data_IF_720193475584
#
_entry.id   IF_720193475584
#
_cell.length_a   1.000
_cell.length_b   1.000
_cell.length_c   1.000
_cell.angle_alpha   90.00
_cell.angle_beta   90.00
_cell.angle_gamma   90.00
#
_symmetry.space_group_name_H-M   'P 1'
#
loop_
_entity.id
_entity.type
_entity.pdbx_description
1 polymer ?
#
# COMPACT_ATOMS: atom_id res chain seq x y z
N UNK A 1 5.88 49.04 -35.26
CA UNK A 1 4.70 48.62 -35.82
C UNK A 1 4.71 47.74 -37.00
N UNK A 2 4.46 46.17 -37.04
CA UNK A 2 3.16 45.93 -36.57
C UNK A 2 2.28 45.17 -37.40
N UNK A 3 2.59 43.97 -37.49
CA UNK A 3 1.29 43.34 -38.36
C UNK A 3 0.92 41.96 -37.54
N UNK A 4 -0.08 42.47 -36.91
CA UNK A 4 -0.95 41.97 -36.16
C UNK A 4 -1.80 41.43 -36.60
N UNK A 5 -2.81 40.23 -36.33
CA UNK A 5 -3.70 40.20 -36.75
C UNK A 5 -4.20 38.90 -38.24
N UNK A 6 -3.53 37.71 -38.24
CA UNK A 6 -3.96 36.36 -38.52
C UNK A 6 -3.86 35.30 -37.21
N UNK A 7 -5.32 34.71 -37.07
CA UNK A 7 -5.04 33.67 -35.61
C UNK A 7 -5.68 34.77 -34.81
N UNK A 8 -6.72 34.90 -34.55
CA UNK A 8 -7.71 34.58 -33.31
C UNK A 8 -8.85 34.25 -33.90
N UNK A 9 -9.17 33.01 -33.96
CA UNK A 9 -10.80 32.33 -33.46
C UNK A 9 -10.33 30.84 -33.55
N UNK A 10 -11.13 30.29 -32.42
CA UNK A 10 -11.38 28.58 -32.18
C UNK A 10 -11.12 28.11 -31.22
N UNK A 11 -11.35 29.19 -29.78
CA UNK A 11 -10.95 28.24 -28.43
C UNK A 11 -12.44 27.48 -27.97
N UNK A 12 -12.32 26.29 -28.89
CA UNK A 12 -13.44 25.46 -28.41
C UNK A 12 -13.39 25.38 -26.68
N UNK A 13 -13.69 26.00 -25.90
CA UNK A 13 -13.74 25.17 -24.37
C UNK A 13 -14.19 23.74 -24.67
N UNK A 14 -12.88 22.80 -24.22
CA UNK A 14 -12.84 21.96 -24.05
C UNK A 14 -13.18 21.02 -22.71
N UNK A 15 -14.64 20.60 -22.44
CA UNK A 15 -15.60 20.59 -21.17
C UNK A 15 -14.48 19.83 -19.84
N UNK A 16 -14.66 20.67 -19.43
CA UNK A 16 -13.68 20.25 -17.81
C UNK A 16 -14.65 19.53 -17.22
N UNK A 17 -15.27 18.32 -17.43
CA UNK A 17 -16.64 17.25 -16.90
C UNK A 17 -16.72 16.21 -17.07
N UNK A 18 -15.73 15.52 -17.36
CA UNK A 18 -15.51 14.19 -17.43
C UNK A 18 -14.61 12.97 -16.74
N UNK A 19 -13.40 14.02 -16.46
CA UNK A 19 -12.61 13.48 -15.49
C UNK A 19 -13.04 13.33 -14.68
N UNK A 20 -13.77 14.00 -13.58
CA UNK A 20 -14.39 14.40 -12.29
C UNK A 20 -15.63 13.22 -11.82
N UNK A 21 -16.21 12.79 -12.57
CA UNK A 21 -17.66 12.05 -12.14
C UNK A 21 -17.32 10.81 -11.75
N UNK A 22 -16.91 10.13 -10.44
CA UNK A 22 -16.96 8.75 -10.36
C UNK A 22 -18.56 8.53 -10.75
N UNK A 23 -18.39 7.26 -11.88
CA UNK A 23 -19.50 6.86 -12.24
C UNK A 23 -20.43 5.77 -10.69
N UNK A 24 -21.64 6.70 -10.62
CA UNK A 24 -22.76 5.98 -9.45
C UNK A 24 -22.58 4.48 -9.26
N UNK A 25 -21.69 3.52 -10.61
CA UNK A 25 -21.51 2.34 -10.15
C UNK A 25 -19.96 2.35 -9.43
N UNK A 26 -19.47 2.80 -9.26
CA UNK A 26 -17.92 2.96 -8.90
C UNK A 26 -17.90 2.66 -7.84
N UNK A 27 -18.97 4.33 -7.46
CA UNK A 27 -19.33 4.09 -6.00
C UNK A 27 -20.11 3.01 -4.80
N UNK A 28 -21.15 2.81 -5.92
CA UNK A 28 -21.58 1.35 -5.53
C UNK A 28 -20.55 0.39 -5.29
N UNK A 29 -19.66 -0.12 -6.52
CA UNK A 29 -18.69 -1.07 -5.74
C UNK A 29 -17.77 -0.68 -4.60
N UNK A 30 -17.31 0.09 -4.57
CA UNK A 30 -16.48 0.68 -3.19
C UNK A 30 -17.43 0.73 -1.62
N UNK A 31 -18.46 1.63 -1.66
CA UNK A 31 -19.96 1.18 -0.75
C UNK A 31 -19.95 -0.26 -0.63
N UNK A 32 -19.67 -1.35 -1.22
CA UNK A 32 -19.38 -2.81 -1.15
C UNK A 32 -18.96 -3.22 -0.03
N UNK A 33 -17.67 -2.77 0.37
CA UNK A 33 -16.66 -2.80 0.64
C UNK A 33 -15.87 -2.17 1.94
N UNK A 34 -16.18 -0.86 2.12
CA UNK A 34 -15.99 -0.05 3.06
C UNK A 34 -17.33 1.23 3.22
N UNK A 35 -17.52 1.62 4.43
CA UNK A 35 -18.64 2.91 4.58
C UNK A 35 -17.64 3.97 4.11
N UNK A 36 -18.82 4.95 2.95
CA UNK A 36 -17.63 6.30 2.41
C UNK A 36 -17.99 7.07 4.06
N UNK A 37 -17.01 8.12 3.76
CA UNK A 37 -17.71 9.24 4.82
C UNK A 37 -19.39 10.43 3.94
N UNK A 38 -19.48 10.78 4.76
CA UNK A 38 -20.72 11.38 4.24
C UNK A 38 -20.42 12.72 3.99
N UNK A 39 -20.40 13.32 2.25
CA UNK A 39 -20.48 13.93 1.95
C UNK A 39 -20.53 15.37 2.63
N UNK A 40 -19.87 15.94 3.28
CA UNK A 40 -20.58 17.53 4.05
C UNK A 40 -19.45 18.58 2.63
N UNK A 41 -20.77 19.31 2.29
CA UNK A 41 -20.52 20.46 1.18
C UNK A 41 -19.26 20.96 1.17
N UNK A 42 -18.18 20.80 2.55
CA UNK A 42 -16.88 21.02 2.57
C UNK A 42 -15.78 20.67 1.81
N UNK A 43 -14.82 21.86 0.85
CA UNK A 43 -13.80 21.58 0.12
C UNK A 43 -12.94 20.02 0.77
N UNK A 44 -13.29 19.06 -0.31
CA UNK A 44 -11.87 18.32 -0.43
C UNK A 44 -10.53 18.71 0.33
N UNK A 45 -10.18 19.66 -0.16
CA UNK A 45 -8.98 20.81 0.34
C UNK A 45 -9.43 21.50 1.69
N UNK A 46 -10.71 21.50 2.31
CA UNK A 46 -11.08 22.32 3.70
C UNK A 46 -10.06 21.41 4.94
N UNK A 47 -9.27 22.34 4.77
CA UNK A 47 -7.87 22.04 6.63
C UNK A 47 -8.99 22.22 7.36
N UNK A 48 -9.73 20.94 7.82
CA UNK A 48 -9.35 20.42 9.46
C UNK A 48 -7.93 21.42 10.13
N UNK A 49 -8.40 21.65 10.73
CA UNK A 49 -7.37 22.55 11.23
C UNK A 49 -6.84 21.04 12.45
N UNK A 50 -5.60 20.44 12.10
CA UNK A 50 -5.27 19.38 12.00
C UNK A 50 -4.25 19.88 13.76
N UNK A 51 -5.04 19.05 14.74
CA UNK A 51 -4.78 19.66 16.13
C UNK A 51 -3.46 18.67 16.65
N UNK A 52 -2.76 18.40 15.76
CA UNK A 52 -1.43 17.78 16.26
C UNK A 52 -0.43 18.11 15.27
N UNK A 53 0.23 19.23 15.38
CA UNK A 53 2.24 19.07 15.41
C UNK A 53 2.83 19.00 13.74
N UNK A 54 1.74 18.82 12.92
CA UNK A 54 2.20 18.31 11.46
C UNK A 54 2.44 19.59 10.67
N UNK A 55 3.68 20.41 10.98
CA UNK A 55 4.32 21.35 10.22
C UNK A 55 4.10 21.76 9.28
N UNK A 56 3.53 22.28 8.82
CA UNK A 56 2.62 23.27 7.21
C UNK A 56 4.21 22.66 6.06
N UNK A 57 5.00 23.34 6.65
CA UNK A 57 6.40 23.54 5.75
C UNK A 57 6.98 22.05 4.80
N UNK A 58 6.79 20.97 5.50
CA UNK A 58 7.11 19.52 5.28
C UNK A 58 5.70 19.65 3.82
N UNK A 59 4.78 19.30 4.28
CA UNK A 59 3.31 19.03 3.63
C UNK A 59 3.46 20.15 2.08
N UNK A 60 3.83 21.84 2.54
CA UNK A 60 4.22 22.72 1.51
C UNK A 60 5.58 22.19 0.86
N UNK A 61 6.19 21.67 1.07
CA UNK A 61 7.44 21.11 0.56
C UNK A 61 6.89 19.75 -0.58
N UNK A 62 6.29 18.93 -0.26
CA UNK A 62 6.45 18.10 -0.53
C UNK A 62 5.00 18.70 -2.01
N UNK A 63 3.97 19.17 -1.24
CA UNK A 63 2.81 19.51 -2.61
C UNK A 63 4.01 20.53 -3.70
N UNK A 64 5.06 21.11 -3.36
CA UNK A 64 6.03 22.20 -4.50
C UNK A 64 6.79 20.97 -5.18
N UNK A 65 6.79 19.70 -4.62
CA UNK A 65 7.88 18.48 -5.39
C UNK A 65 6.51 18.08 -6.44
N UNK A 66 5.18 17.90 -5.47
CA UNK A 66 3.93 16.85 -6.42
C UNK A 66 3.39 17.86 -7.39
N UNK A 67 3.60 19.27 -7.44
CA UNK A 67 3.10 19.82 -8.72
C UNK A 67 4.19 20.08 -9.63
N UNK A 68 5.39 19.89 -9.37
CA UNK A 68 5.96 19.63 -10.81
C UNK A 68 5.90 18.14 -11.67
N UNK A 69 5.32 17.23 -10.91
CA UNK A 69 5.52 16.09 -11.62
C UNK A 69 4.43 15.62 -12.59
N UNK A 70 4.79 14.84 -13.49
CA UNK A 70 3.43 14.41 -14.52
C UNK A 70 3.20 13.12 -14.12
N UNK A 71 1.56 13.57 -13.56
CA UNK A 71 0.44 12.05 -12.94
C UNK A 71 -0.41 12.50 -14.24
N UNK A 72 -1.01 11.22 -14.68
CA UNK A 72 -1.87 11.57 -15.15
C UNK A 72 -3.31 11.12 -13.83
N UNK A 73 -4.21 12.39 -14.72
CA UNK A 73 -5.31 12.38 -13.65
C UNK A 73 -6.69 12.30 -14.76
N UNK A 74 -6.54 12.07 -15.57
CA UNK A 74 -7.80 11.56 -16.77
C UNK A 74 -8.23 10.24 -16.74
N UNK A 75 -7.08 9.16 -16.67
CA UNK A 75 -8.14 7.91 -16.19
C UNK A 75 -8.42 7.51 -15.13
N UNK A 76 -9.77 6.79 -15.07
CA UNK A 76 -9.87 6.46 -14.02
C UNK A 76 -9.32 5.86 -13.30
N UNK A 77 -9.54 5.79 -11.96
CA UNK A 77 -8.32 4.64 -10.73
C UNK A 77 -9.22 3.83 -10.40
N UNK A 78 -10.33 3.08 -10.03
CA UNK A 78 -10.58 1.90 -9.94
C UNK A 78 -10.56 0.86 -10.88
N UNK A 79 -10.16 -0.09 -10.43
CA UNK A 79 -9.55 -1.73 -10.79
C UNK A 79 -8.04 -1.36 -11.94
N UNK A 80 -7.77 -0.29 -11.52
CA UNK A 80 -6.48 -0.16 -12.43
C UNK A 80 -5.10 -1.25 -11.77
N UNK A 81 -5.23 -1.73 -10.73
CA UNK A 81 -4.61 -2.50 -9.92
C UNK A 81 -5.71 -3.91 -9.55
N UNK A 82 -4.91 -4.96 -9.41
CA UNK A 82 -5.36 -6.36 -9.09
C UNK A 82 -5.50 -6.10 -7.63
N UNK A 83 -6.54 -6.60 -6.72
CA UNK A 83 -6.22 -7.20 -5.40
C UNK A 83 -5.59 -8.17 -5.28
N UNK A 84 -4.82 -8.45 -4.14
CA UNK A 84 -3.83 -9.63 -3.40
C UNK A 84 -5.16 -10.54 -2.82
N UNK A 85 -4.76 -11.78 -3.20
CA UNK A 85 -5.28 -12.82 -2.37
C UNK A 85 -4.36 -12.81 -1.17
N UNK A 86 -3.04 -12.66 -1.54
CA UNK A 86 -1.79 -13.02 -0.70
C UNK A 86 -1.16 -12.16 -0.61
N UNK A 87 -0.14 -11.00 -0.42
CA UNK A 87 0.65 -10.15 -0.23
C UNK A 87 1.53 -10.56 0.58
N UNK A 88 2.73 -11.32 0.10
CA UNK A 88 3.94 -11.52 0.74
C UNK A 88 4.62 -10.19 0.72
N UNK A 89 5.21 -9.90 2.00
CA UNK A 89 6.28 -8.81 2.16
C UNK A 89 7.48 -9.13 3.18
N UNK A 90 8.24 -8.88 1.94
CA UNK A 90 9.98 -9.28 2.49
C UNK A 90 10.50 -7.92 2.97
N UNK A 91 10.78 -7.84 4.30
CA UNK A 91 11.62 -6.92 4.75
C UNK A 91 13.72 -6.77 3.90
N UNK A 92 13.92 -5.29 3.65
CA UNK A 92 14.94 -5.24 2.63
C UNK A 92 16.18 -4.48 3.39
N UNK A 93 15.89 -3.78 4.57
CA UNK A 93 16.13 -2.50 5.10
C UNK A 93 16.51 -1.54 3.52
N UNK A 94 16.01 -1.66 2.60
CA UNK A 94 16.39 -0.73 1.50
C UNK A 94 15.55 -0.04 0.88
N UNK A 95 15.62 1.37 0.21
CA UNK A 95 14.63 2.68 0.23
C UNK A 95 14.21 2.48 -1.52
N UNK A 96 15.77 2.20 -2.16
CA UNK A 96 15.24 1.98 -3.71
C UNK A 96 15.77 0.15 -4.24
N UNK A 97 15.71 -0.09 -4.86
CA UNK A 97 15.57 -1.85 -5.43
C UNK A 97 16.27 -1.31 -6.94
N UNK A 98 17.09 -2.73 -7.73
CA UNK A 98 17.22 -2.58 -9.03
C UNK A 98 15.34 -3.09 -9.45
N UNK A 99 15.41 -2.59 -10.75
CA UNK A 99 14.12 -2.62 -11.48
C UNK A 99 12.92 -3.38 -11.22
N UNK A 100 13.76 -4.84 -11.28
CA UNK A 100 12.85 -5.83 -10.81
C UNK A 100 13.21 -5.93 -9.41
N UNK A 101 12.59 -6.12 -8.23
CA UNK A 101 13.33 -5.96 -6.89
C UNK A 101 12.83 -7.07 -6.66
N UNK A 102 12.15 -7.89 -6.27
CA UNK A 102 11.87 -9.44 -6.12
C UNK A 102 12.58 -10.37 -7.00
N UNK A 103 13.37 -10.08 -8.47
CA UNK A 103 14.21 -10.87 -9.14
C UNK A 103 15.69 -10.51 -9.35
N UNK A 104 16.05 -9.41 -8.08
CA UNK A 104 17.40 -9.00 -8.24
C UNK A 104 18.86 -10.10 -7.80
N UNK A 105 17.93 -11.07 -7.09
CA UNK A 105 18.94 -11.98 -6.28
C UNK A 105 18.52 -13.37 -6.39
N UNK A 106 18.94 -13.96 -7.25
CA UNK A 106 18.32 -15.96 -7.42
C UNK A 106 18.36 -16.41 -6.77
N UNK A 107 19.12 -16.27 -5.53
CA UNK A 107 19.11 -17.22 -4.42
C UNK A 107 18.48 -16.86 -3.00
N UNK A 108 17.77 -15.38 -3.25
CA UNK A 108 17.15 -14.89 -2.45
C UNK A 108 15.37 -15.66 -1.94
N UNK A 109 15.23 -14.95 -0.78
CA UNK A 109 13.82 -15.78 -0.06
C UNK A 109 12.73 -14.54 -1.02
N UNK A 110 12.93 -13.56 -1.19
CA UNK A 110 11.88 -12.92 -2.37
C UNK A 110 12.15 -13.26 -3.87
N UNK A 111 13.09 -13.77 -4.60
CA UNK A 111 13.10 -14.36 -5.51
C UNK A 111 12.10 -15.41 -5.70
N UNK A 112 12.43 -16.37 -4.49
CA UNK A 112 11.70 -17.78 -4.23
C UNK A 112 10.22 -17.90 -4.11
N UNK A 113 9.77 -16.90 -3.77
CA UNK A 113 8.19 -16.62 -3.31
C UNK A 113 7.80 -16.18 -4.56
N UNK A 114 8.68 -14.63 -5.10
CA UNK A 114 8.16 -14.47 -6.31
C UNK A 114 7.89 -15.58 -7.41
N UNK A 115 8.50 -16.26 -8.13
CA UNK A 115 8.86 -17.70 -8.60
C UNK A 115 7.09 -18.48 -7.99
N UNK A 116 6.80 -19.09 -7.18
CA UNK A 116 6.20 -19.66 -6.50
C UNK A 116 4.97 -18.90 -6.67
N UNK A 117 4.63 -17.64 -6.42
CA UNK A 117 3.40 -16.95 -6.90
C UNK A 117 3.18 -17.13 -8.60
N UNK A 118 4.03 -16.76 -9.52
CA UNK A 118 4.07 -16.81 -10.82
C UNK A 118 3.59 -18.28 -10.83
N UNK A 119 4.01 -19.48 -10.41
CA UNK A 119 4.03 -20.45 -10.53
C UNK A 119 2.31 -21.48 -10.64
N UNK A 120 1.91 -20.63 -9.40
CA UNK A 120 0.67 -21.41 -8.75
C UNK A 120 -0.82 -20.33 -8.88
N UNK A 121 0.10 -18.94 -10.10
CA UNK A 121 -1.35 -18.05 -10.21
C UNK A 121 -2.53 -18.73 -10.62
N UNK A 122 -2.22 -19.87 -11.83
CA UNK A 122 -3.66 -20.07 -12.07
C UNK A 122 -4.34 -21.27 -11.40
N UNK A 123 -3.75 -22.11 -10.20
CA UNK A 123 -4.46 -23.05 -9.34
C UNK A 123 -5.28 -22.12 -8.37
N UNK A 124 -4.60 -21.16 -7.92
CA UNK A 124 -5.63 -20.76 -6.33
C UNK A 124 -6.16 -19.25 -7.70
N UNK A 125 -6.52 -19.20 -8.80
CA UNK A 125 -6.68 -18.22 -9.44
C UNK A 125 -8.54 -18.40 -8.99
N UNK A 126 -9.36 -19.39 -8.86
CA UNK A 126 -10.66 -19.44 -8.25
C UNK A 126 -10.66 -19.56 -6.66
N UNK A 127 -9.42 -19.78 -5.81
CA UNK A 127 -9.85 -20.11 -4.48
C UNK A 127 -9.22 -18.80 -3.88
N UNK A 128 -10.45 -18.63 -2.76
CA UNK A 128 -9.84 -17.16 -1.88
C UNK A 128 -10.42 -15.95 -2.32
N UNK A 129 -10.69 -15.00 -1.73
CA UNK A 129 -10.92 -13.62 -2.08
C UNK A 129 -9.70 -12.83 -2.24
N UNK A 130 -9.62 -12.39 -3.44
CA UNK A 130 -8.91 -11.36 -4.23
C UNK A 130 -8.56 -12.05 -5.57
N UNK A 131 -7.40 -11.74 -6.39
CA UNK A 131 -7.23 -12.23 -7.85
C UNK A 131 -5.92 -12.22 -7.92
N UNK A 132 -4.70 -12.02 -7.07
CA UNK A 132 -3.71 -12.44 -7.63
C UNK A 132 -2.47 -12.59 -6.52
N UNK A 133 -1.59 -13.36 -6.73
CA UNK A 133 -0.69 -13.74 -5.61
C UNK A 133 0.84 -12.70 -6.04
N UNK A 134 0.72 -12.49 -4.59
CA UNK A 134 2.24 -11.06 -4.61
C UNK A 134 3.09 -10.98 -3.87
N UNK A 135 4.08 -10.80 -4.26
CA UNK A 135 5.45 -10.49 -3.99
C UNK A 135 6.35 -9.12 -4.02
N UNK A 136 6.39 -8.27 -2.60
CA UNK A 136 7.05 -7.29 -2.30
C UNK A 136 8.23 -6.79 -1.43
N UNK A 137 9.08 -6.13 -1.87
CA UNK A 137 10.33 -5.91 -1.13
C UNK A 137 9.66 -4.52 -0.11
N UNK A 138 10.19 -4.39 0.84
CA UNK A 138 10.39 -3.19 1.88
C UNK A 138 11.25 -3.03 2.65
N UNK A 139 11.30 -1.25 2.85
CA UNK A 139 12.39 -0.94 3.49
C UNK A 139 12.15 -1.41 5.19
N UNK A 140 11.54 -2.27 5.73
CA UNK A 140 11.67 -2.68 7.32
C UNK A 140 12.74 -3.17 6.95
N UNK A 141 13.47 -3.23 8.50
CA UNK A 141 14.51 -3.84 8.60
C UNK A 141 14.73 -5.13 8.59
N UNK A 142 15.88 -6.13 8.50
CA UNK A 142 16.39 -6.85 8.08
C UNK A 142 17.25 -7.16 9.71
N UNK A 143 17.48 -8.46 9.86
CA UNK A 143 18.42 -8.60 11.08
C UNK A 143 19.82 -8.97 10.58
N UNK A 144 21.04 -7.64 10.34
CA UNK A 144 21.92 -7.13 10.01
C UNK A 144 22.90 -8.13 11.54
N UNK A 145 22.25 -9.07 12.01
CA UNK A 145 23.18 -9.62 13.00
C UNK A 145 23.75 -11.07 12.23
N UNK A 146 22.72 -11.97 11.24
CA UNK A 146 22.53 -12.85 10.63
C UNK A 146 23.27 -12.95 9.78
N UNK A 147 24.04 -13.52 9.42
CA UNK A 147 24.75 -13.61 7.92
C UNK A 147 23.58 -14.41 6.75
N UNK A 148 23.02 -15.13 6.88
CA UNK A 148 21.95 -15.61 5.97
C UNK A 148 20.98 -14.55 5.68
N UNK A 149 21.15 -13.79 6.59
CA UNK A 149 19.56 -12.67 6.64
C UNK A 149 20.43 -11.63 5.46
N UNK A 150 21.76 -11.64 5.71
CA UNK A 150 22.24 -10.52 5.28
C UNK A 150 22.99 -10.84 3.87
N UNK A 151 23.08 -12.22 3.50
CA UNK A 151 22.82 -12.85 1.93
C UNK A 151 21.59 -13.10 1.13
N UNK A 152 20.46 -12.07 2.05
CA UNK A 152 19.08 -12.61 1.09
C UNK A 152 18.35 -14.07 1.59
N UNK A 153 19.08 -14.90 1.97
CA UNK A 153 18.96 -16.27 1.96
C UNK A 153 17.79 -16.66 3.00
N UNK A 154 17.82 -16.15 4.39
CA UNK A 154 16.39 -16.13 5.19
C UNK A 154 15.91 -14.99 5.67
N UNK A 155 14.72 -14.70 5.88
CA UNK A 155 14.19 -13.59 5.62
C UNK A 155 13.01 -13.89 6.73
N UNK A 156 12.14 -12.41 7.59
CA UNK A 156 11.58 -13.07 8.03
C UNK A 156 9.77 -12.56 7.05
N UNK A 157 8.77 -12.94 7.15
CA UNK A 157 7.82 -12.87 5.80
C UNK A 157 6.51 -12.20 6.26
N UNK A 158 6.63 -11.22 6.31
CA UNK A 158 4.84 -10.42 6.57
C UNK A 158 4.16 -11.15 5.37
N UNK A 159 2.72 -11.60 5.37
CA UNK A 159 1.81 -12.24 5.31
C UNK A 159 0.47 -11.68 5.18
N UNK A 160 -0.21 -10.51 3.83
CA UNK A 160 -1.35 -9.66 4.13
C UNK A 160 -1.98 -10.19 3.46
N UNK A 161 -3.30 -10.06 3.73
CA UNK A 161 -3.59 -9.22 4.50
C UNK A 161 -4.26 -9.99 5.80
N UNK A 162 -3.64 -11.57 5.63
CA UNK A 162 -4.14 -12.44 6.90
C UNK A 162 -3.17 -11.77 8.67
N UNK A 163 -2.60 -11.01 8.17
CA UNK A 163 -1.68 -10.38 9.47
C UNK A 163 -0.74 -11.42 10.42
N UNK A 164 0.29 -11.92 9.71
CA UNK A 164 0.77 -13.18 9.96
C UNK A 164 2.04 -12.72 9.76
N UNK A 165 3.45 -13.16 10.50
CA UNK A 165 4.58 -13.27 10.36
C UNK A 165 4.93 -14.61 9.99
N UNK A 166 5.83 -14.91 8.91
CA UNK A 166 6.68 -16.24 8.96
C UNK A 166 8.29 -16.26 9.20
N UNK A 167 8.67 -16.28 10.79
CA UNK A 167 9.82 -15.89 11.14
C UNK A 167 10.73 -16.95 10.66
N UNK A 168 12.42 -16.40 10.22
CA UNK A 168 13.52 -17.37 9.94
C UNK A 168 12.95 -18.09 8.39
N UNK A 169 12.12 -17.77 7.39
CA UNK A 169 11.70 -18.31 6.69
C UNK A 169 13.24 -18.68 5.28
N UNK A 170 13.91 -19.65 5.22
CA UNK A 170 14.69 -20.18 4.26
C UNK A 170 14.27 -20.21 2.73
N UNK A 171 15.23 -19.36 1.97
CA UNK A 171 14.86 -19.81 0.79
C UNK A 171 14.84 -20.96 -0.10
N UNK A 172 15.32 -22.32 0.35
CA UNK A 172 15.38 -23.54 0.37
C UNK A 172 14.15 -24.00 0.75
N UNK A 173 13.21 -23.38 1.77
CA UNK A 173 12.47 -24.12 2.32
C UNK A 173 11.34 -23.42 2.05
N UNK A 174 11.02 -22.19 1.05
CA UNK A 174 9.51 -21.41 0.22
C UNK A 174 8.96 -22.10 -0.27
N UNK A 175 9.08 -23.00 -1.05
CA UNK A 175 8.02 -23.82 -1.67
C UNK A 175 7.63 -25.08 -0.49
N UNK A 176 8.00 -25.98 0.49
CA UNK A 176 7.41 -26.22 0.95
C UNK A 176 6.95 -25.80 2.08
N UNK A 177 7.46 -24.71 2.49
CA UNK A 177 6.28 -23.96 3.20
C UNK A 177 5.20 -22.96 2.85
N UNK A 178 5.06 -22.84 2.07
CA UNK A 178 4.03 -21.91 0.86
C UNK A 178 3.24 -23.19 0.42
N UNK A 179 3.47 -24.33 0.38
CA UNK A 179 2.75 -25.28 -0.93
C UNK A 179 1.59 -25.81 0.61
N UNK A 180 2.05 -26.03 2.12
CA UNK A 180 1.54 -26.31 3.21
C UNK A 180 0.32 -25.44 3.52
N UNK A 181 1.04 -23.82 3.59
CA UNK A 181 0.46 -22.51 4.32
C UNK A 181 -0.18 -22.49 3.55
N UNK A 182 -0.31 -22.25 2.21
CA UNK A 182 -1.42 -21.08 0.92
C UNK A 182 -2.66 -21.63 1.06
N UNK A 183 -2.66 -22.96 1.05
CA UNK A 183 -4.13 -24.01 1.20
C UNK A 183 -4.78 -23.75 2.23
N UNK A 184 -4.09 -23.93 3.37
CA UNK A 184 -4.79 -23.88 5.16
C UNK A 184 -5.44 -22.11 5.18
N UNK A 185 -4.40 -20.99 4.67
CA UNK A 185 -5.04 -19.71 4.45
C UNK A 185 -6.34 -19.42 3.81
N UNK A 186 -6.11 -19.79 2.74
CA UNK A 186 -6.87 -19.71 1.13
C UNK A 186 -8.33 -20.77 1.42
N UNK A 187 -8.35 -21.64 1.94
CA UNK A 187 -9.53 -22.59 1.96
C UNK A 187 -9.97 -22.26 3.05
N UNK A 188 -9.09 -21.80 4.22
CA UNK A 188 -9.61 -21.70 5.51
C UNK A 188 -9.68 -23.15 6.37
N UNK A 189 -9.30 -23.98 6.15
CA UNK A 189 -9.25 -25.70 6.58
C UNK A 189 -8.87 -25.01 8.20
N UNK A 190 -8.00 -24.72 8.65
CA UNK A 190 -7.90 -24.15 9.73
C UNK A 190 -8.23 -23.15 10.72
N UNK A 191 -8.54 -22.60 11.66
CA UNK A 191 -7.94 -21.30 12.55
C UNK A 191 -6.91 -20.93 12.04
N UNK A 192 -6.42 -19.45 12.63
CA UNK A 192 -5.35 -18.66 12.92
C UNK A 192 -4.81 -19.23 14.19
N UNK A 193 -5.42 -19.85 15.21
CA UNK A 193 -4.98 -20.44 16.24
C UNK A 193 -4.35 -22.06 16.33
N UNK A 194 -5.06 -22.74 15.49
CA UNK A 194 -4.50 -23.62 15.23
C UNK A 194 -3.40 -23.84 14.38
N UNK A 195 -3.52 -22.42 13.22
CA UNK A 195 -2.07 -23.05 12.35
C UNK A 195 -0.68 -22.01 12.88
N UNK A 196 -0.81 -21.75 14.04
CA UNK A 196 0.02 -20.67 14.51
C UNK A 196 0.51 -22.13 15.68
N UNK A 197 0.34 -23.26 16.10
CA UNK A 197 0.28 -24.61 17.13
C UNK A 197 0.96 -25.59 15.40
N UNK A 198 0.44 -25.53 14.41
CA UNK A 198 0.85 -26.69 13.59
C UNK A 198 2.19 -26.20 12.81
N UNK A 199 2.72 -24.67 12.86
CA UNK A 199 3.66 -24.20 12.17
C UNK A 199 4.76 -23.16 13.67
N UNK A 200 5.51 -23.58 14.17
CA UNK A 200 5.82 -22.87 15.21
C UNK A 200 6.71 -21.81 14.76
N UNK A 201 7.34 -21.41 13.93
CA UNK A 201 7.66 -20.75 12.93
C UNK A 201 6.39 -19.45 12.66
N UNK A 202 5.55 -19.29 12.47
CA UNK A 202 4.34 -18.54 12.37
C UNK A 202 3.58 -18.13 13.38
N UNK A 203 3.76 -16.78 13.65
CA UNK A 203 3.59 -15.30 14.37
C UNK A 203 2.35 -14.66 14.46
N UNK A 204 1.66 -14.25 14.91
CA UNK A 204 0.19 -13.39 14.55
C UNK A 204 1.38 -11.85 14.49
N UNK A 205 0.60 -11.11 13.58
CA UNK A 205 1.46 -9.82 13.60
C UNK A 205 -0.25 -8.45 14.63
N UNK A 206 0.59 -7.97 15.47
CA UNK A 206 -0.50 -7.32 16.59
C UNK A 206 -0.39 -5.95 15.92
N UNK A 207 -0.10 -5.36 15.00
CA UNK A 207 0.00 -3.78 14.29
C UNK A 207 -1.56 -3.97 13.75
N UNK A 208 -2.04 -2.49 14.23
CA UNK A 208 -3.39 -2.23 13.69
C UNK A 208 -3.45 -1.79 12.50
N UNK A 209 -2.32 -1.71 11.81
CA UNK A 209 -2.15 -1.27 10.22
C UNK A 209 -0.87 -1.01 9.52
N UNK A 210 -0.74 -1.43 8.50
CA UNK A 210 0.45 -1.45 7.53
C UNK A 210 0.33 -0.82 6.12
N UNK A 211 0.97 0.58 6.66
CA UNK A 211 0.61 1.44 5.37
C UNK A 211 2.08 1.03 4.65
N UNK A 212 1.89 0.69 3.25
CA UNK A 212 3.08 0.55 2.02
C UNK A 212 3.53 2.09 1.19
N UNK A 213 3.98 2.78 1.44
CA UNK A 213 4.52 3.91 0.32
C UNK A 213 5.54 3.49 -0.70
N UNK A 214 5.12 3.36 -2.23
CA UNK A 214 5.79 3.40 -3.43
C UNK A 214 7.02 4.44 -3.34
N UNK A 215 8.44 3.77 -3.06
CA UNK A 215 9.46 4.82 -3.22
C UNK A 215 10.45 4.58 -3.97
N UNK A 216 10.26 3.55 -5.00
CA UNK A 216 11.21 2.53 -6.04
C UNK A 216 11.53 3.92 -7.07
N UNK A 217 12.87 4.78 -7.13
CA UNK A 217 13.32 5.78 -7.64
C UNK A 217 13.95 5.13 -8.81
N UNK A 218 14.19 4.14 -8.98
CA UNK A 218 14.78 3.07 -10.38
C UNK A 218 14.39 3.14 -11.16
N UNK A 219 12.70 2.15 -10.67
CA UNK A 219 11.69 2.21 -11.97
C UNK A 219 10.23 3.41 -11.89
N UNK A 220 10.51 4.22 -10.85
CA UNK A 220 9.29 5.47 -10.91
C UNK A 220 10.27 6.50 -9.88
N UNK A 221 10.34 7.86 -11.07
CA UNK A 221 11.15 7.93 -10.12
C UNK A 221 10.09 9.31 -9.08
N UNK A 222 9.00 9.75 -9.97
CA UNK A 222 7.67 10.36 -9.24
C UNK A 222 7.71 9.58 -7.87
N UNK A 223 7.51 8.11 -7.83
CA UNK A 223 7.37 8.15 -6.49
C UNK A 223 8.39 7.95 -5.50
N UNK A 224 9.66 7.39 -5.46
CA UNK A 224 10.65 8.27 -5.46
C UNK A 224 11.41 9.38 -4.92
N UNK A 225 10.71 10.81 -5.22
CA UNK A 225 10.52 11.44 -4.71
C UNK A 225 9.89 12.57 -3.91
N UNK A 226 8.53 11.60 -4.15
CA UNK A 226 7.16 12.14 -2.87
C UNK A 226 7.09 11.35 -1.74
N UNK A 227 7.82 9.85 -1.76
CA UNK A 227 7.33 9.00 -0.84
C UNK A 227 8.09 9.17 0.66
N UNK A 228 9.29 10.09 0.51
CA UNK A 228 9.96 10.63 1.81
C UNK A 228 8.66 11.25 2.14
N UNK A 229 8.44 12.31 1.57
CA UNK A 229 7.58 13.39 2.17
C UNK A 229 6.19 13.29 3.00
N UNK A 230 5.72 12.25 2.23
CA UNK A 230 4.65 11.38 2.36
C UNK A 230 4.66 10.77 3.91
N UNK A 231 5.73 9.82 4.17
CA UNK A 231 6.21 8.98 5.18
C UNK A 231 6.48 10.03 6.56
N UNK A 232 6.79 10.81 6.48
CA UNK A 232 7.41 12.13 7.17
C UNK A 232 5.93 12.74 7.40
N UNK A 233 4.77 12.83 6.86
CA UNK A 233 3.54 13.37 7.67
C UNK A 233 2.91 12.43 8.38
N UNK A 234 2.74 11.20 7.70
CA UNK A 234 2.54 10.30 8.10
C UNK A 234 2.50 9.58 10.37
N UNK A 235 3.96 10.03 9.92
CA UNK A 235 4.97 9.72 10.94
C UNK A 235 4.86 10.57 12.36
N UNK A 236 4.22 11.88 11.82
CA UNK A 236 3.74 13.44 12.55
C UNK A 236 2.85 13.02 12.65
N UNK A 237 1.92 12.58 11.82
CA UNK A 237 0.59 12.39 12.32
C UNK A 237 0.19 11.29 13.48
N UNK A 238 0.98 10.22 13.57
CA UNK A 238 1.19 8.82 13.98
C UNK A 238 1.58 9.23 15.73
N UNK A 239 2.40 10.46 15.82
CA UNK A 239 2.96 10.52 16.78
C UNK A 239 2.24 10.72 18.14
N UNK A 240 1.34 11.67 18.18
CA UNK A 240 0.77 12.41 19.34
C UNK A 240 -0.49 11.41 19.67
N UNK A 241 -0.62 10.58 18.48
CA UNK A 241 -2.12 9.65 18.26
C UNK A 241 -1.54 8.13 19.30
N UNK A 242 0.17 8.02 19.63
CA UNK A 242 0.57 7.21 20.40
C UNK A 242 0.37 5.96 19.55
N UNK A 243 0.04 5.83 17.73
CA UNK A 243 -0.24 5.06 17.18
C UNK A 243 1.23 4.94 16.13
N UNK A 244 2.37 5.64 16.23
CA UNK A 244 3.79 5.73 15.57
C UNK A 244 4.05 4.29 16.25
N UNK A 245 4.85 3.14 14.78
CA UNK A 245 5.94 2.13 15.25
C UNK A 245 6.90 1.95 14.75
N UNK A 246 8.06 2.60 15.39
CA UNK A 246 9.26 2.87 14.91
C UNK A 246 9.41 0.50 15.33
N UNK A 247 10.65 0.17 14.21
CA UNK A 247 11.43 -0.84 13.96
C UNK A 247 11.64 -1.75 15.68
N UNK A 248 11.90 -0.98 16.57
CA UNK A 248 11.99 -1.62 18.13
C UNK A 248 11.17 -1.25 18.74
N UNK A 249 9.77 -0.51 18.16
CA UNK A 249 8.18 -0.53 19.11
C UNK A 249 7.54 -2.04 18.82
N UNK A 250 7.30 -2.60 20.10
CA UNK A 250 6.21 -4.07 19.94
C UNK A 250 5.44 -3.80 20.69
N UNK A 251 4.97 -2.53 20.66
CA UNK A 251 3.86 -2.10 21.65
C UNK A 251 2.50 -2.56 20.64
N UNK A 252 1.17 -3.10 20.41
CA UNK A 252 0.41 -3.80 19.82
C UNK A 252 -0.62 -2.79 19.41
N UNK A 253 -0.86 -2.68 18.42
CA UNK A 253 -2.46 -1.95 18.13
C UNK A 253 -1.90 -0.77 17.38
N UNK A 254 -0.53 -0.82 17.12
CA UNK A 254 0.13 0.56 16.27
C UNK A 254 -0.10 0.38 14.67
N UNK A 255 0.56 1.62 13.95
CA UNK A 255 0.63 1.97 12.53
C UNK A 255 1.99 1.81 12.03
N UNK A 256 2.42 0.79 11.27
CA UNK A 256 3.60 0.74 10.48
C UNK A 256 3.84 0.90 9.62
N UNK A 257 4.58 2.37 8.92
CA UNK A 257 4.81 3.09 7.70
C UNK A 257 6.23 2.45 7.07
N UNK A 258 6.03 1.82 5.90
CA UNK A 258 6.82 1.39 5.22
C UNK A 258 7.22 2.33 3.94
N UNK A 259 8.55 1.91 3.21
CA UNK A 259 8.20 2.15 1.54
C UNK A 259 8.11 0.66 1.18
N UNK A 260 8.08 0.94 -0.22
CA UNK A 260 7.95 -1.05 -0.62
C UNK A 260 8.46 -0.61 -2.50
N UNK A 261 8.97 -1.59 -2.49
CA UNK A 261 9.18 -1.19 -4.47
C UNK A 261 7.91 -1.41 -5.24
N UNK A 262 8.07 -1.17 -6.70
CA UNK A 262 7.20 -0.66 -7.68
C UNK A 262 6.01 -1.82 -7.76
N UNK A 263 5.26 -1.23 -7.07
CA UNK A 263 3.34 -2.18 -7.22
C UNK A 263 2.19 -1.84 -8.42
N UNK A 264 3.40 -0.77 -9.68
CA UNK A 264 2.74 -0.66 -10.57
C UNK A 264 2.11 0.54 -10.66
N UNK A 265 1.63 1.10 -12.20
CA UNK A 265 0.47 2.34 -12.23
C UNK A 265 1.39 3.14 -12.00
N UNK A 266 2.68 3.32 -12.51
CA UNK A 266 3.53 4.87 -12.39
C UNK A 266 2.68 5.79 -12.80
N UNK A 267 2.16 5.61 -13.44
CA UNK A 267 1.12 6.95 -14.15
C UNK A 267 0.55 7.55 -13.17
N UNK A 268 0.15 7.04 -11.95
CA UNK A 268 -0.95 7.58 -11.07
C UNK A 268 0.06 7.54 -9.17
N UNK A 269 1.50 8.35 -9.93
CA UNK A 269 2.42 8.41 -8.65
C UNK A 269 1.78 9.16 -7.21
N UNK A 270 2.19 8.76 -6.12
CA UNK A 270 1.87 8.78 -4.98
C UNK A 270 0.87 7.66 -4.52
N UNK A 271 1.53 6.34 -4.45
CA UNK A 271 0.82 4.52 -4.90
C UNK A 271 1.17 4.58 -3.07
N UNK A 272 -0.47 4.72 -2.31
CA UNK A 272 -0.49 3.78 -0.92
C UNK A 272 -1.16 2.60 -0.83
N UNK A 273 -0.61 1.89 -0.51
CA UNK A 273 -1.43 0.90 0.46
C UNK A 273 -1.53 0.49 1.98
N UNK A 274 -2.91 0.46 2.48
CA UNK A 274 -3.19 0.56 3.86
C UNK A 274 -3.62 -1.02 4.03
N UNK A 275 -3.43 -1.67 4.99
CA UNK A 275 -4.09 -2.67 5.39
C UNK A 275 -4.34 -2.63 6.57
N UNK A 276 -5.80 -2.47 7.02
CA UNK A 276 -6.31 -2.76 7.98
C UNK A 276 -6.96 -3.82 8.90
N UNK A 277 -6.15 -4.06 10.00
CA UNK A 277 -6.65 -5.45 10.32
C UNK A 277 -7.67 -5.72 11.13
N UNK A 278 -8.72 -4.73 11.57
CA UNK A 278 -9.90 -4.61 11.50
C UNK A 278 -10.37 -3.31 10.65
N UNK A 279 -11.57 -3.39 9.95
CA UNK A 279 -12.05 -4.47 9.55
C UNK A 279 -11.34 -5.90 8.29
N UNK A 280 -10.15 -5.99 8.52
CA UNK A 280 -9.49 -6.98 7.46
C UNK A 280 -9.66 -6.71 6.34
N UNK A 281 -9.12 -5.02 5.82
CA UNK A 281 -9.57 -4.42 4.80
C UNK A 281 -8.26 -3.71 4.08
N UNK A 282 -7.87 -3.97 2.91
CA UNK A 282 -7.15 -3.58 1.97
C UNK A 282 -7.51 -1.86 1.09
N UNK A 283 -6.89 -1.35 1.35
CA UNK A 283 -7.27 -0.16 0.32
C UNK A 283 -6.25 0.01 -0.27
N UNK A 284 -5.80 0.35 -1.48
CA UNK A 284 -4.99 0.73 -2.51
C UNK A 284 -5.25 2.70 -3.46
N UNK A 285 -4.43 3.31 -2.78
CA UNK A 285 -4.86 4.56 -3.49
C UNK A 285 -4.06 4.74 -4.31
N UNK A 286 -3.84 5.75 -5.39
CA UNK A 286 -3.12 6.53 -6.12
C UNK A 286 -3.45 7.97 -5.79
N UNK A 287 -2.38 9.05 -6.62
CA UNK A 287 -2.84 10.57 -6.79
C UNK A 287 -2.39 10.85 -5.24
N UNK A 288 -1.86 10.32 -4.02
CA UNK A 288 -1.79 10.52 -3.12
C UNK A 288 -0.96 11.75 -2.86
N UNK A 289 -1.09 12.96 -2.12
CA UNK A 289 -0.45 13.63 -2.19
C UNK A 289 -0.50 13.97 -0.64
N UNK A 290 0.29 14.76 0.20
CA UNK A 290 1.00 14.87 1.25
C UNK A 290 -0.27 16.02 1.77
N UNK A 291 -1.33 16.37 1.18
CA UNK A 291 -2.15 17.55 1.74
C UNK A 291 -3.55 16.32 1.88
N UNK A 292 -3.40 15.04 1.25
CA UNK A 292 -4.86 14.34 1.44
C UNK A 292 -4.52 13.14 2.78
N UNK A 293 -3.44 13.20 3.52
CA UNK A 293 -2.79 12.32 4.09
C UNK A 293 -3.30 12.61 5.80
N UNK A 294 -3.45 13.56 6.10
CA UNK A 294 -4.42 13.83 7.17
C UNK A 294 -6.32 13.64 7.09
N UNK A 295 -6.68 13.39 6.03
CA UNK A 295 -7.78 13.36 5.91
C UNK A 295 -7.96 11.72 6.34
N UNK A 296 -6.96 10.79 5.16
CA UNK A 296 -6.71 9.52 5.39
C UNK A 296 -6.51 8.97 6.57
N UNK A 297 -5.40 9.89 7.22
CA UNK A 297 -5.74 9.16 8.95
C UNK A 297 -6.42 9.20 10.21
N UNK A 298 -7.32 11.13 9.69
CA UNK A 298 -8.39 11.10 10.35
C UNK A 298 -9.84 9.57 10.13
N UNK A 299 -9.56 9.53 8.99
CA UNK A 299 -10.96 8.41 8.91
C UNK A 299 -10.03 7.36 8.64
N UNK A 300 -9.14 6.63 8.22
CA UNK A 300 -9.14 5.45 8.00
C UNK A 300 -8.25 4.60 9.00
N UNK A 301 -7.22 5.25 9.47
CA UNK A 301 -6.54 4.76 10.33
C UNK A 301 -6.46 5.13 12.03
N UNK A 302 -6.95 6.16 12.35
CA UNK A 302 -7.52 6.77 13.55
C UNK A 302 -8.56 6.41 14.14
N UNK A 303 -9.60 6.04 13.73
CA UNK A 303 -11.09 5.47 13.98
C UNK A 303 -11.21 4.19 14.49
N UNK A 304 -12.19 3.80 15.61
CA UNK A 304 -12.21 2.23 15.23
C UNK A 304 -12.98 1.30 14.21
N UNK A 305 -13.84 1.96 13.80
CA UNK A 305 -14.31 2.16 12.71
C UNK A 305 -14.34 2.92 11.45
N UNK A 306 -13.58 2.10 10.24
CA UNK A 306 -12.84 3.34 9.26
C UNK A 306 -13.82 3.90 8.15
N UNK A 307 -14.13 5.02 7.76
CA UNK A 307 -14.52 5.32 6.50
C UNK A 307 -13.91 5.60 5.91
N UNK A 308 -14.00 5.55 4.51
CA UNK A 308 -13.17 5.72 3.16
C UNK A 308 -13.74 7.33 3.11
N UNK A 309 -12.78 8.52 3.06
CA UNK A 309 -12.67 9.75 2.92
C UNK A 309 -12.82 10.38 0.99
N UNK A 310 -11.99 9.39 0.33
CA UNK A 310 -11.03 10.05 -0.49
C UNK A 310 -11.44 8.48 -1.85
N UNK A 311 -13.09 8.58 -2.42
CA UNK A 311 -13.11 6.84 -3.32
C UNK A 311 -12.24 7.42 -4.13
N UNK A 312 -12.28 8.95 -4.98
CA UNK A 312 -12.14 8.95 -6.24
C UNK A 312 -10.54 8.45 -6.57
N UNK A 313 -9.56 8.36 -5.47
CA UNK A 313 -8.08 8.46 -5.51
C UNK A 313 -8.08 6.29 -5.21
N UNK A 314 -9.30 5.65 -5.06
CA UNK A 314 -8.71 4.32 -4.87
C UNK A 314 -8.76 3.44 -6.16
N UNK A 315 -7.66 2.88 -5.76
CA UNK A 315 -7.35 1.75 -7.41
C UNK A 315 -7.71 0.50 -6.86
N UNK A 316 -7.52 0.18 -5.86
CA UNK A 316 -8.38 -1.40 -5.31
C UNK A 316 -8.85 -0.90 -4.33
N UNK A 317 -10.06 -1.74 -3.79
CA UNK A 317 -10.42 -1.91 -2.53
C UNK A 317 -10.92 -3.16 -2.13
N UNK A 318 -10.48 -3.94 -1.05
CA UNK A 318 -11.30 -5.43 -0.58
C UNK A 318 -11.42 -5.55 0.55
N UNK A 319 -12.30 -5.99 1.09
CA UNK A 319 -12.50 -6.34 2.42
C UNK A 319 -12.47 -7.87 2.50
N UNK A 320 -11.77 -8.08 3.34
CA UNK A 320 -11.42 -9.97 3.04
C UNK A 320 -12.26 -9.98 4.63
N UNK A 321 -12.44 -11.54 4.94
CA UNK A 321 -13.26 -12.09 5.86
C UNK A 321 -11.84 -12.46 6.81
N UNK A 322 -11.99 -12.32 8.04
CA UNK A 322 -11.50 -12.67 9.39
C UNK A 322 -11.19 -14.29 9.27
N UNK A 323 -9.61 -14.73 9.68
CA UNK A 323 -9.77 -15.63 10.07
C UNK A 323 -9.28 -16.18 10.59
#
# INVERSE_FOLDING_TARGET
MGITDFFKSGRSSVNQTEADQLTATTLEEIQKEITLCPKDDGDPDSFSDCSGGCDSEDMEKGETVFSKLQIDYETPLLNTSKTPKIHFIVPSSRVDWAHDACMENVDSVEYRISKWCESHMEEYAKVGEGQSLTCSVTSQPIDIMDIDVMRHKKNDVLVLPHFIWIKDLKAEKVTETLDELVPIILKRELTKQEAISKFPNIISADDKVFVFICSHTTRDKRCGVTAPYMKKVLDKLLQPHGLYRDNSDFRPDGCRVSFINHVGGHKYAGNVQIYLRDPQTLIWLGRVTPKSLPTIFEHLILPENPTLPLPEKVRCIRKYQKW
#
